data_IF_197126221393
#
_entry.id   IF_197126221393
#
_cell.length_a   1.000
_cell.length_b   1.000
_cell.length_c   1.000
_cell.angle_alpha   90.00
_cell.angle_beta   90.00
_cell.angle_gamma   90.00
#
_symmetry.space_group_name_H-M   'P 1'
#
loop_
_entity.id
_entity.type
_entity.pdbx_description
1 polymer ?
#
# COMPACT_ATOMS: atom_id res chain seq x y z
N UNK A 1 9.64 -25.33 11.21
CA UNK A 1 9.06 -24.53 9.82
C UNK A 1 7.90 -23.43 10.17
N UNK A 2 7.03 -23.57 10.56
CA UNK A 2 6.08 -22.68 10.85
C UNK A 2 6.44 -22.44 11.95
N UNK A 3 5.67 -20.76 12.18
CA UNK A 3 6.01 -19.77 12.77
C UNK A 3 7.15 -18.75 12.51
N UNK A 4 7.97 -19.06 11.67
CA UNK A 4 9.13 -18.20 10.65
C UNK A 4 8.51 -17.45 9.88
N UNK A 5 6.99 -18.38 9.44
CA UNK A 5 6.78 -17.79 8.04
C UNK A 5 5.66 -16.39 8.36
N UNK A 6 6.02 -14.92 8.06
CA UNK A 6 5.01 -14.04 8.72
C UNK A 6 3.64 -14.67 7.98
N UNK A 7 3.01 -13.82 8.38
CA UNK A 7 1.92 -14.15 8.24
C UNK A 7 0.58 -12.70 7.28
N UNK A 8 0.67 -12.73 6.20
CA UNK A 8 0.31 -11.60 5.25
C UNK A 8 -0.86 -11.72 5.35
N UNK A 9 -1.55 -10.76 5.45
CA UNK A 9 -3.23 -10.85 5.25
C UNK A 9 -3.07 -9.63 4.12
N UNK A 10 -3.60 -10.14 2.92
CA UNK A 10 -3.75 -9.58 1.77
C UNK A 10 -4.69 -8.72 1.80
N UNK A 11 -6.25 -9.14 2.60
CA UNK A 11 -7.47 -8.45 2.38
C UNK A 11 -7.22 -7.43 3.22
N UNK A 12 -6.17 -7.00 4.11
CA UNK A 12 -5.93 -5.98 4.77
C UNK A 12 -5.38 -5.32 4.29
N UNK A 13 -4.87 -5.21 2.83
CA UNK A 13 -4.28 -4.09 2.34
C UNK A 13 -4.73 -2.65 2.24
N UNK A 14 -5.87 -2.85 1.76
CA UNK A 14 -6.31 -1.65 1.37
C UNK A 14 -6.94 -0.58 2.72
N UNK A 15 -6.61 -0.97 3.75
CA UNK A 15 -7.06 -0.39 5.07
C UNK A 15 -6.06 -0.62 5.55
N UNK A 16 -4.83 -1.00 5.43
CA UNK A 16 -3.69 -0.54 5.71
C UNK A 16 -3.13 0.60 5.11
N UNK A 17 -3.41 0.33 3.81
CA UNK A 17 -3.13 1.24 2.78
C UNK A 17 -3.54 2.90 2.93
N UNK A 18 -4.36 2.47 3.52
CA UNK A 18 -5.10 4.02 3.97
C UNK A 18 -4.40 4.26 4.87
N UNK A 19 -4.08 3.52 6.15
CA UNK A 19 -4.14 4.10 7.36
C UNK A 19 -1.89 4.85 7.04
N UNK A 20 -1.57 4.19 6.07
CA UNK A 20 -0.18 4.73 5.95
C UNK A 20 0.08 5.80 5.62
N UNK A 21 -1.04 6.10 4.41
CA UNK A 21 -1.05 7.27 3.47
C UNK A 21 -1.70 8.66 4.69
N UNK A 22 -2.63 8.07 5.33
CA UNK A 22 -2.93 9.15 6.48
C UNK A 22 -1.57 9.38 7.47
N UNK A 23 -1.12 8.09 7.47
CA UNK A 23 0.00 8.51 8.69
C UNK A 23 1.10 9.27 8.14
N UNK A 24 1.58 9.08 6.86
CA UNK A 24 2.80 10.43 6.43
C UNK A 24 1.92 11.63 5.85
N UNK A 25 0.89 11.96 6.26
CA UNK A 25 0.03 13.12 5.60
C UNK A 25 -0.14 13.42 4.31
N UNK A 26 0.04 12.09 3.83
CA UNK A 26 0.04 12.72 2.68
C UNK A 26 -1.97 12.51 2.07
N UNK A 27 -2.15 12.55 0.32
CA UNK A 27 -3.87 12.16 0.30
C UNK A 27 -3.50 11.18 -0.82
N UNK A 28 -4.76 10.46 -0.94
CA UNK A 28 -4.12 9.67 -2.37
C UNK A 28 -3.96 10.38 -3.70
N UNK A 29 -4.66 11.70 -3.69
CA UNK A 29 -3.94 12.58 -4.70
C UNK A 29 -2.27 12.73 -4.62
N UNK A 30 -1.92 12.94 -3.66
CA UNK A 30 -0.45 13.24 -3.42
C UNK A 30 0.37 12.03 -3.58
N UNK A 31 0.25 10.98 -2.78
CA UNK A 31 0.85 9.40 -3.28
C UNK A 31 0.84 8.95 -4.38
N UNK A 32 -0.18 9.37 -5.37
CA UNK A 32 -0.15 8.98 -7.03
C UNK A 32 0.28 10.01 -7.37
N UNK A 33 0.68 11.39 -7.28
CA UNK A 33 1.14 12.10 -7.62
C UNK A 33 2.91 11.87 -7.92
N UNK A 34 3.15 11.31 -6.16
CA UNK A 34 5.06 11.60 -6.10
C UNK A 34 5.11 9.89 -6.56
N UNK A 35 4.32 8.93 -6.21
CA UNK A 35 4.16 7.62 -7.11
C UNK A 35 4.64 7.66 -8.22
N UNK A 36 4.05 9.03 -8.97
CA UNK A 36 3.71 9.12 -10.58
C UNK A 36 3.13 7.86 -11.57
N UNK A 37 1.69 7.70 -10.62
CA UNK A 37 0.68 6.63 -11.00
C UNK A 37 -0.24 6.99 -10.83
N UNK A 38 -1.85 7.00 -11.59
CA UNK A 38 -3.02 7.45 -11.95
C UNK A 38 -3.62 7.62 -10.63
N UNK A 39 -4.08 8.44 -10.48
CA UNK A 39 -5.07 8.75 -9.10
C UNK A 39 -6.15 7.37 -8.83
N UNK A 40 -6.81 7.21 -9.97
CA UNK A 40 -7.42 5.94 -9.92
C UNK A 40 -6.83 5.14 -9.63
N UNK A 41 -5.69 4.54 -10.22
CA UNK A 41 -4.97 3.37 -9.57
C UNK A 41 -4.92 3.53 -7.71
N UNK A 42 -4.15 4.64 -7.11
CA UNK A 42 -4.51 4.32 -6.06
C UNK A 42 -5.79 4.17 -5.15
N UNK A 43 -6.92 4.83 -5.55
CA UNK A 43 -8.11 4.57 -5.36
C UNK A 43 -8.55 3.69 -5.52
N UNK A 44 -8.58 2.39 -6.68
CA UNK A 44 -8.93 1.39 -6.67
C UNK A 44 -8.24 0.57 -5.48
N UNK A 45 -6.89 0.42 -5.02
CA UNK A 45 -6.12 -0.09 -3.89
C UNK A 45 -6.91 0.39 -3.14
N UNK A 46 -7.05 1.59 -2.50
CA UNK A 46 -7.99 1.67 -1.13
C UNK A 46 -9.27 1.25 -1.13
N UNK A 47 -10.05 1.08 -2.23
CA UNK A 47 -11.01 0.66 -2.09
C UNK A 47 -11.14 -1.30 -1.84
N UNK A 48 -9.86 -1.61 -2.38
CA UNK A 48 -9.95 -3.20 -2.29
C UNK A 48 -10.54 -3.54 -3.64
N UNK A 49 -10.90 -2.56 -4.89
CA UNK A 49 -10.24 -3.25 -6.07
C UNK A 49 -9.86 -3.80 -7.18
N UNK A 50 -8.80 -3.38 -6.92
CA UNK A 50 -7.44 -4.54 -7.41
C UNK A 50 -6.29 -4.23 -6.46
N UNK A 51 -5.64 -5.00 -6.94
CA UNK A 51 -4.58 -4.99 -5.83
C UNK A 51 -2.68 -4.89 -6.53
N UNK A 52 -2.09 -4.26 -6.03
CA UNK A 52 -1.03 -3.72 -6.85
C UNK A 52 -0.24 -5.51 -7.26
N UNK A 53 0.81 -4.94 -8.15
CA UNK A 53 1.51 -5.73 -8.47
C UNK A 53 2.67 -5.60 -7.80
N UNK A 54 4.15 -6.41 -7.69
CA UNK A 54 5.22 -6.22 -6.76
C UNK A 54 5.61 -5.61 -7.26
N UNK A 55 6.40 -4.81 -8.33
CA UNK A 55 7.01 -3.77 -8.30
C UNK A 55 5.89 -2.45 -7.74
N UNK A 56 5.11 -2.04 -8.21
CA UNK A 56 4.13 -0.90 -7.48
C UNK A 56 4.30 -0.87 -6.34
N UNK A 57 3.91 -2.08 -5.11
CA UNK A 57 3.86 -2.51 -4.23
C UNK A 57 4.73 -2.05 -3.40
N UNK A 58 6.28 -2.10 -4.02
CA UNK A 58 7.65 -1.64 -3.65
C UNK A 58 7.82 0.10 -3.81
N UNK A 59 7.25 0.23 -5.05
CA UNK A 59 7.32 1.73 -5.52
C UNK A 59 6.21 2.46 -4.15
N UNK A 60 5.59 1.88 -3.76
CA UNK A 60 4.47 2.38 -2.61
C UNK A 60 4.67 2.63 -1.35
N UNK A 61 5.43 1.69 -1.25
CA UNK A 61 6.49 1.50 0.16
C UNK A 61 7.55 2.05 0.32
N UNK A 62 8.40 2.45 -0.47
CA UNK A 62 8.98 3.32 -0.24
C UNK A 62 8.62 4.93 -0.50
N UNK A 63 7.90 5.34 -1.22
CA UNK A 63 7.55 6.61 -1.18
C UNK A 63 6.83 7.00 0.47
N UNK A 64 6.19 5.88 0.97
CA UNK A 64 5.55 6.36 1.75
C UNK A 64 6.61 5.84 2.95
N UNK A 65 7.50 5.60 2.74
CA UNK A 65 8.81 5.14 3.80
C UNK A 65 8.54 4.01 5.01
N UNK A 66 7.51 2.96 3.99
CA UNK A 66 7.61 2.10 5.65
C UNK A 66 7.81 0.86 4.43
N UNK A 67 7.45 -0.55 5.29
CA UNK A 67 8.33 -1.70 5.23
C UNK A 67 6.71 -2.25 4.55
N UNK A 68 7.10 -3.34 3.34
CA UNK A 68 6.38 -3.90 2.58
C UNK A 68 5.13 -4.84 3.82
N UNK A 69 5.84 -5.25 4.82
CA UNK A 69 5.30 -6.07 6.11
C UNK A 69 3.86 -5.17 6.19
N UNK A 70 4.38 -3.95 6.66
CA UNK A 70 3.75 -3.17 7.10
C UNK A 70 2.15 -2.76 6.64
N UNK A 71 2.41 -3.19 5.23
CA UNK A 71 1.36 -3.16 3.80
C UNK A 71 0.31 -4.16 4.32
N UNK A 72 0.92 -5.61 4.52
CA UNK A 72 0.34 -6.31 4.46
C UNK A 72 0.28 -7.22 5.51
N UNK A 73 0.47 -6.63 6.47
CA UNK A 73 0.12 -7.33 8.09
C UNK A 73 -1.32 -6.64 8.72
#
# INVERSE_FOLDING_TARGET
MTGEFAEYKIDLFPENLKKAIKAKGFTQSGLAEQANLPLETISKWVRGKSFPRLDSLVLIANVLEISIDELLR
#
